data_IF_346822025142
#
_entry.id   IF_346822025142
#
_cell.length_a   1.000
_cell.length_b   1.000
_cell.length_c   1.000
_cell.angle_alpha   90.00
_cell.angle_beta   90.00
_cell.angle_gamma   90.00
#
_symmetry.space_group_name_H-M   'P 1'
#
loop_
_entity.id
_entity.type
_entity.pdbx_description
1 polymer ?
#
# COMPACT_ATOMS: atom_id res chain seq x y z
N UNK A 1 18.90 1.84 22.66
CA UNK A 1 18.03 2.33 21.61
C UNK A 1 18.00 3.79 21.88
N UNK A 2 18.44 4.58 22.88
CA UNK A 2 18.23 6.13 22.84
C UNK A 2 19.86 6.88 22.51
N UNK A 3 20.78 6.05 22.64
CA UNK A 3 22.46 6.41 21.69
C UNK A 3 21.76 6.63 20.29
N UNK A 4 21.59 5.09 19.83
CA UNK A 4 21.05 5.45 18.56
C UNK A 4 20.26 5.76 17.74
N UNK A 5 19.23 6.30 18.54
CA UNK A 5 18.40 7.52 18.15
C UNK A 5 18.70 8.74 17.99
N UNK A 6 19.27 9.14 19.40
CA UNK A 6 20.17 10.56 19.23
C UNK A 6 21.29 10.80 18.06
N UNK A 7 21.82 9.81 18.13
CA UNK A 7 22.83 9.77 16.67
C UNK A 7 21.83 9.97 15.54
N UNK A 8 21.01 9.22 15.47
CA UNK A 8 19.89 9.10 14.23
C UNK A 8 19.30 10.74 14.10
N UNK A 9 18.61 11.46 14.98
CA UNK A 9 17.99 12.84 15.22
C UNK A 9 19.19 13.59 14.24
N UNK A 10 20.41 13.31 14.34
CA UNK A 10 21.56 14.31 13.73
C UNK A 10 21.46 13.96 12.70
N UNK A 11 21.40 12.66 11.98
CA UNK A 11 21.59 12.84 10.59
C UNK A 11 19.81 13.79 10.27
N UNK A 12 18.85 13.42 10.80
CA UNK A 12 17.56 14.37 10.20
C UNK A 12 17.61 15.35 10.57
N UNK A 13 17.94 16.22 11.40
CA UNK A 13 18.53 17.54 11.44
C UNK A 13 19.67 17.83 10.39
N UNK A 14 20.44 17.17 10.24
CA UNK A 14 21.36 17.79 8.94
C UNK A 14 21.30 17.52 7.78
N UNK A 15 20.29 16.59 7.09
CA UNK A 15 18.97 16.59 6.04
C UNK A 15 18.42 17.41 6.02
N UNK A 16 17.64 18.10 7.23
CA UNK A 16 16.64 19.38 7.35
C UNK A 16 17.73 20.63 6.86
N UNK A 17 18.91 20.87 7.78
CA UNK A 17 19.25 22.04 7.17
C UNK A 17 19.71 22.38 5.92
N UNK A 18 19.43 21.40 4.68
CA UNK A 18 19.29 21.45 3.27
C UNK A 18 18.00 22.69 2.94
N UNK A 19 17.18 23.07 3.57
CA UNK A 19 16.53 24.20 3.24
C UNK A 19 15.16 23.45 2.95
N UNK A 20 14.49 24.38 2.51
CA UNK A 20 12.96 24.37 2.28
C UNK A 20 13.18 23.98 0.80
N UNK A 21 13.74 24.30 -0.24
CA UNK A 21 13.87 23.70 -1.63
C UNK A 21 13.84 22.26 -1.68
N UNK A 22 14.84 21.97 -0.86
CA UNK A 22 15.39 20.65 -0.80
C UNK A 22 14.25 19.62 -0.14
N UNK A 23 13.55 20.05 0.96
CA UNK A 23 12.68 19.42 1.11
C UNK A 23 11.05 19.70 0.57
N UNK A 24 10.66 20.63 -0.02
CA UNK A 24 9.50 20.62 -1.55
C UNK A 24 10.18 19.45 -2.86
N UNK A 25 11.37 19.04 -2.82
CA UNK A 25 11.47 18.08 -4.36
C UNK A 25 11.36 17.27 -3.27
N UNK A 26 11.89 17.06 -2.14
CA UNK A 26 11.73 15.93 -1.21
C UNK A 26 10.07 15.14 -1.13
N UNK A 27 9.33 15.87 -0.87
CA UNK A 27 7.64 15.75 -0.45
C UNK A 27 7.40 15.38 -2.18
N UNK A 28 7.80 16.05 -2.76
CA UNK A 28 7.44 15.65 -4.34
C UNK A 28 7.56 14.45 -4.72
N UNK A 29 8.57 13.91 -4.25
CA UNK A 29 9.79 12.61 -4.65
C UNK A 29 8.55 11.54 -3.80
N UNK A 30 7.95 12.23 -2.40
CA UNK A 30 7.66 10.66 -1.77
C UNK A 30 6.31 10.85 -1.92
N UNK A 31 5.60 11.53 -2.68
CA UNK A 31 4.45 11.20 -3.44
C UNK A 31 4.24 9.47 -3.91
N UNK A 32 5.44 9.80 -4.77
CA UNK A 32 5.79 8.32 -5.66
C UNK A 32 5.40 7.42 -4.77
N UNK A 33 6.04 7.37 -3.77
CA UNK A 33 5.96 5.89 -2.42
C UNK A 33 4.54 6.38 -1.58
N UNK A 34 3.40 6.94 -1.78
CA UNK A 34 2.52 7.27 -1.28
C UNK A 34 0.99 6.21 -1.35
N UNK A 35 0.26 6.16 -0.76
CA UNK A 35 -0.77 4.72 -1.25
C UNK A 35 -1.68 5.69 -1.98
N UNK A 36 -1.92 7.38 -1.81
CA UNK A 36 -2.48 7.74 -2.96
C UNK A 36 -2.21 7.52 -4.23
N UNK A 37 -0.84 7.88 -4.74
CA UNK A 37 -0.26 7.45 -5.78
C UNK A 37 -0.91 6.37 -6.09
N UNK A 38 -0.20 5.50 -5.29
CA UNK A 38 -0.77 3.64 -5.87
C UNK A 38 -1.40 3.77 -6.27
N UNK A 39 -2.94 4.00 -5.47
CA UNK A 39 -4.65 4.20 -5.64
C UNK A 39 -4.13 4.19 -7.19
N UNK A 40 -3.78 5.53 -7.62
CA UNK A 40 -4.27 6.19 -8.69
C UNK A 40 -3.58 5.22 -10.02
N UNK A 41 -2.22 4.76 -9.88
CA UNK A 41 -1.48 4.53 -10.77
C UNK A 41 -1.19 2.50 -11.20
N UNK A 42 -1.81 2.04 -10.02
CA UNK A 42 -1.72 0.73 -10.00
C UNK A 42 -3.12 0.09 -10.71
N UNK A 43 -3.93 0.22 -10.39
CA UNK A 43 -5.65 0.53 -11.79
C UNK A 43 -4.83 0.51 -12.90
N UNK A 44 -3.91 1.35 -13.59
CA UNK A 44 -3.70 2.31 -14.71
C UNK A 44 -2.86 0.86 -15.58
N UNK A 45 -2.13 0.36 -14.96
CA UNK A 45 -1.49 -0.99 -15.02
C UNK A 45 -2.53 -1.76 -15.56
N UNK A 46 -2.64 -1.99 -14.51
CA UNK A 46 -4.11 -2.89 -14.80
C UNK A 46 -5.47 -2.89 -15.95
N UNK A 47 -5.68 -1.78 -16.08
CA UNK A 47 -6.80 -1.30 -17.09
C UNK A 47 -6.47 -1.04 -18.46
N UNK A 48 -5.30 -0.87 -19.09
CA UNK A 48 -4.42 0.17 -19.90
C UNK A 48 -2.76 -0.58 -20.23
N UNK A 49 -2.67 -1.69 -18.81
CA UNK A 49 -1.27 -1.78 -20.08
C UNK A 49 -1.46 -3.80 -19.82
N UNK A 50 -1.47 -4.28 -18.77
CA UNK A 50 -1.74 -5.67 -18.60
C UNK A 50 -2.41 -6.17 -17.33
N UNK A 51 -3.83 -6.37 -17.41
CA UNK A 51 -4.78 -7.07 -16.31
C UNK A 51 -3.39 -7.82 -15.36
N UNK A 52 -2.55 -9.08 -15.90
CA UNK A 52 -1.85 -9.75 -15.02
C UNK A 52 -0.54 -9.27 -14.53
N UNK A 53 0.09 -7.96 -15.00
CA UNK A 53 1.20 -7.01 -14.73
C UNK A 53 0.33 -6.48 -13.44
N UNK A 54 -0.50 -5.44 -13.91
CA UNK A 54 -1.26 -4.88 -12.78
C UNK A 54 -1.70 -5.74 -11.78
N UNK A 55 -2.16 -6.95 -11.39
CA UNK A 55 -2.61 -7.79 -10.48
C UNK A 55 -1.36 -7.80 -9.83
N UNK A 56 -0.23 -8.44 -10.06
CA UNK A 56 0.64 -8.78 -9.54
C UNK A 56 1.62 -7.83 -8.50
N UNK A 57 1.35 -6.61 -9.48
CA UNK A 57 2.28 -5.64 -9.05
C UNK A 57 0.96 -5.08 -7.56
N UNK A 58 -0.05 -4.98 -7.80
CA UNK A 58 -1.64 -5.01 -6.56
C UNK A 58 -0.82 -5.92 -5.34
N UNK A 59 -0.87 -7.01 -6.02
CA UNK A 59 -0.85 -8.43 -5.02
C UNK A 59 0.98 -7.48 -3.93
N UNK A 60 1.43 -7.21 -4.37
CA UNK A 60 2.73 -6.99 -4.13
C UNK A 60 2.75 -5.86 -2.95
N UNK A 61 2.28 -4.45 -3.36
CA UNK A 61 1.38 -3.39 -2.82
C UNK A 61 0.77 -3.87 -1.73
N UNK A 62 -0.18 -4.71 -1.73
CA UNK A 62 -1.09 -5.02 -0.46
C UNK A 62 -0.16 -5.97 0.61
N UNK A 63 0.21 -6.79 0.10
CA UNK A 63 1.40 -7.58 0.46
C UNK A 63 2.32 -6.74 1.33
N UNK A 64 2.81 -5.96 0.92
CA UNK A 64 3.84 -5.23 1.73
C UNK A 64 3.52 -3.82 2.95
N UNK A 65 2.40 -3.34 2.41
CA UNK A 65 1.43 -2.89 3.16
C UNK A 65 0.73 -3.71 4.94
N UNK A 66 0.18 -4.60 4.18
CA UNK A 66 0.06 -5.76 5.03
C UNK A 66 0.87 -6.00 6.18
N UNK A 67 1.90 -6.55 5.43
CA UNK A 67 2.72 -7.00 6.53
C UNK A 67 3.55 -5.83 7.19
N UNK A 68 3.64 -5.06 6.79
CA UNK A 68 4.15 -3.47 6.95
C UNK A 68 3.19 -2.95 8.32
N UNK A 69 1.91 -3.13 8.26
CA UNK A 69 1.36 -2.55 9.30
C UNK A 69 1.21 -3.53 10.13
N UNK A 70 1.06 -5.04 10.57
CA UNK A 70 1.37 -6.04 11.03
C UNK A 70 2.75 -5.62 12.12
N UNK A 71 3.96 -5.66 11.33
CA UNK A 71 5.48 -4.90 12.06
C UNK A 71 5.40 -3.85 12.74
N UNK A 72 4.74 -2.83 12.24
CA UNK A 72 4.58 -1.64 12.92
C UNK A 72 4.21 -1.77 14.73
N UNK A 73 2.76 -2.47 14.26
CA UNK A 73 2.07 -2.91 16.01
C UNK A 73 2.61 -3.95 16.58
N UNK A 74 3.88 -4.65 15.93
CA UNK A 74 4.77 -5.72 16.87
C UNK A 74 5.73 -4.71 17.15
N UNK A 75 6.32 -3.77 16.76
CA UNK A 75 7.38 -3.21 17.32
C UNK A 75 7.59 -1.90 17.73
N UNK A 76 6.25 -0.88 17.54
CA UNK A 76 5.82 0.23 18.09
C UNK A 76 7.06 0.93 18.49
N UNK A 77 7.92 1.29 17.54
CA UNK A 77 8.65 2.53 17.49
C UNK A 77 8.65 3.74 17.20
N UNK A 78 9.01 4.80 17.89
CA UNK A 78 8.49 6.31 17.53
C UNK A 78 8.96 6.38 16.27
N UNK A 79 8.27 7.57 15.98
CA UNK A 79 8.93 8.42 14.75
C UNK A 79 10.27 9.42 15.83
N UNK A 80 11.39 10.51 14.93
CA UNK A 80 11.91 11.14 15.50
C UNK A 80 11.76 12.33 15.97
N UNK A 81 10.33 13.24 15.11
CA UNK A 81 9.34 14.57 15.74
C UNK A 81 8.56 13.98 17.48
N UNK A 82 8.45 12.47 17.21
CA UNK A 82 7.74 11.97 18.62
C UNK A 82 8.70 12.56 19.94
N UNK A 83 10.10 12.18 19.76
CA UNK A 83 11.21 12.11 21.15
C UNK A 83 11.87 13.07 20.91
N UNK A 84 11.80 14.05 19.86
CA UNK A 84 12.77 15.28 20.06
C UNK A 84 12.18 16.51 18.95
N UNK A 85 12.66 17.80 19.52
CA UNK A 85 11.92 18.92 19.13
C UNK A 85 12.58 19.46 17.96
N UNK A 86 13.88 19.16 17.94
CA UNK A 86 15.28 19.40 17.02
C UNK A 86 14.40 19.17 15.39
N UNK A 87 13.84 18.20 15.31
CA UNK A 87 12.97 17.27 14.35
C UNK A 87 11.93 17.94 13.76
N UNK A 88 11.59 18.66 12.78
CA UNK A 88 10.19 19.19 12.54
C UNK A 88 9.58 18.20 11.43
N UNK A 89 8.43 17.56 11.51
CA UNK A 89 8.19 16.56 10.30
C UNK A 89 7.61 17.71 9.58
N UNK A 90 8.08 17.41 8.33
CA UNK A 90 7.40 17.89 6.79
C UNK A 90 5.90 17.18 6.27
N UNK A 91 5.77 16.38 6.33
CA UNK A 91 4.74 15.29 6.65
C UNK A 91 3.72 14.59 7.61
N UNK A 92 2.38 14.76 7.80
CA UNK A 92 1.93 14.26 9.26
C UNK A 92 1.83 12.65 9.00
N UNK A 93 1.78 12.23 10.13
CA UNK A 93 2.24 10.71 10.16
C UNK A 93 1.49 10.50 11.63
N UNK A 94 0.50 9.50 11.64
CA UNK A 94 -0.27 8.75 12.72
C UNK A 94 -0.02 7.36 13.20
N UNK A 95 0.76 6.57 12.50
CA UNK A 95 1.28 5.54 12.99
C UNK A 95 2.85 5.32 13.63
N UNK A 96 3.14 3.99 13.91
CA UNK A 96 4.28 4.06 14.49
C UNK A 96 5.31 4.47 13.50
N UNK A 97 6.84 4.67 13.69
CA UNK A 97 7.83 4.78 13.03
C UNK A 97 8.23 3.84 12.07
N UNK A 98 8.82 2.34 12.86
CA UNK A 98 9.40 1.07 12.09
C UNK A 98 8.38 0.55 12.28
N UNK A 99 8.67 -0.01 10.62
CA UNK A 99 9.39 -0.03 9.62
C UNK A 99 8.94 1.14 8.59
N UNK A 100 9.97 1.88 8.29
CA UNK A 100 9.04 2.98 7.33
C UNK A 100 8.47 2.02 5.83
N UNK A 101 7.12 2.20 5.93
CA UNK A 101 5.92 1.63 4.61
C UNK A 101 6.31 2.23 3.47
N UNK A 102 6.67 3.63 3.11
CA UNK A 102 7.32 3.88 2.12
C UNK A 102 8.81 3.22 1.44
N UNK A 103 9.63 3.11 2.18
CA UNK A 103 10.66 2.47 1.97
C UNK A 103 10.35 1.14 1.31
N UNK A 104 9.89 0.26 2.32
CA UNK A 104 9.11 -0.95 2.05
C UNK A 104 8.39 -1.16 1.22
N UNK A 105 7.62 -0.79 0.76
CA UNK A 105 6.32 -0.66 -0.39
C UNK A 105 7.13 -0.26 -2.07
N UNK A 106 8.24 0.62 -1.24
CA UNK A 106 9.06 0.99 -2.74
C UNK A 106 9.95 0.05 -3.21
N UNK A 107 10.20 -0.65 -1.94
CA UNK A 107 11.28 -1.46 -2.83
C UNK A 107 10.36 -2.97 -3.54
N UNK A 108 9.49 -3.55 -2.70
CA UNK A 108 8.63 -4.26 -2.87
C UNK A 108 7.76 -3.88 -4.09
N UNK A 109 7.17 -3.19 -4.29
CA UNK A 109 6.34 -2.35 -5.96
C UNK A 109 7.31 -2.31 -7.02
N UNK A 110 8.46 -0.96 -6.72
CA UNK A 110 9.12 -0.60 -7.73
C UNK A 110 9.91 -2.25 -8.13
N UNK A 111 10.45 -3.09 -7.22
CA UNK A 111 11.11 -4.14 -7.52
C UNK A 111 10.72 -4.89 -8.13
N UNK A 112 9.26 -5.21 -7.94
CA UNK A 112 8.28 -6.20 -9.28
C UNK A 112 8.19 -5.46 -9.72
N UNK A 113 7.86 -4.13 -10.16
CA UNK A 113 7.57 -3.32 -11.83
C UNK A 113 8.74 -3.65 -12.67
N UNK A 114 10.07 -3.49 -12.16
CA UNK A 114 11.30 -3.85 -12.79
C UNK A 114 11.86 -5.24 -13.36
N UNK A 115 11.37 -6.55 -12.68
CA UNK A 115 11.00 -7.39 -13.53
C UNK A 115 10.06 -7.36 -14.24
N UNK A 116 8.82 -7.20 -13.99
CA UNK A 116 7.69 -7.01 -15.08
C UNK A 116 8.38 -6.48 -16.65
N UNK A 117 8.99 -5.22 -15.91
CA UNK A 117 9.57 -4.48 -17.36
C UNK A 117 10.51 -4.64 -18.22
N UNK A 118 10.66 -5.88 -18.04
CA UNK A 118 12.45 -6.73 -18.74
C UNK A 118 13.50 -5.79 -19.49
N UNK A 119 12.93 -4.19 -18.73
CA UNK A 119 14.02 -3.40 -19.63
C UNK A 119 15.36 -2.57 -18.42
N UNK A 120 16.30 -2.75 -19.19
CA UNK A 120 17.22 -1.92 -18.36
C UNK A 120 17.19 -0.22 -18.15
N UNK A 121 16.37 -0.10 -19.12
CA UNK A 121 16.45 1.92 -18.48
C UNK A 121 15.04 1.95 -17.06
N UNK A 122 14.06 1.15 -17.37
CA UNK A 122 12.93 0.70 -16.36
C UNK A 122 13.45 0.54 -15.69
N UNK A 123 14.40 -0.34 -15.27
CA UNK A 123 15.08 -1.25 -13.96
C UNK A 123 15.85 -0.19 -13.17
N UNK A 124 16.41 0.28 -14.08
CA UNK A 124 17.61 1.49 -13.96
C UNK A 124 16.33 2.83 -12.71
N UNK A 125 15.96 3.17 -13.59
CA UNK A 125 14.88 4.43 -12.87
C UNK A 125 13.67 3.67 -11.88
N UNK A 126 13.56 2.41 -12.20
CA UNK A 126 12.88 1.74 -10.70
C UNK A 126 13.56 2.24 -9.07
N UNK A 127 14.98 1.36 -9.84
CA UNK A 127 16.30 1.76 -8.36
C UNK A 127 16.52 2.66 -7.95
N UNK A 128 16.21 3.93 -9.03
CA UNK A 128 16.56 5.48 -8.79
C UNK A 128 15.60 5.81 -7.92
N UNK A 129 14.18 5.56 -7.83
CA UNK A 129 12.90 5.91 -7.68
C UNK A 129 13.40 5.10 -6.01
N UNK A 130 13.02 3.85 -6.06
CA UNK A 130 13.54 3.57 -4.99
C UNK A 130 14.43 4.08 -3.58
N UNK A 131 15.97 4.66 -3.94
CA UNK A 131 16.59 5.02 -3.50
C UNK A 131 16.34 6.51 -3.23
N UNK A 132 15.15 7.31 -4.06
CA UNK A 132 14.90 8.66 -3.55
C UNK A 132 13.56 8.85 -2.78
N UNK A 133 12.71 7.78 -2.71
CA UNK A 133 11.62 7.66 -1.71
C UNK A 133 12.07 7.33 -0.42
N UNK A 134 13.39 6.07 -0.31
CA UNK A 134 13.64 6.08 0.65
C UNK A 134 14.44 7.76 1.39
N UNK A 135 15.34 7.93 0.96
CA UNK A 135 15.94 9.10 1.08
C UNK A 135 15.38 10.40 1.61
N UNK A 136 14.36 10.13 0.67
CA UNK A 136 13.14 11.43 1.24
C UNK A 136 12.31 11.12 2.76
N UNK A 137 12.32 10.06 3.15
CA UNK A 137 11.84 9.74 4.44
C UNK A 137 12.63 10.46 5.64
N UNK A 138 13.67 10.43 5.43
CA UNK A 138 14.97 10.99 6.37
C UNK A 138 14.76 12.67 6.13
N UNK A 139 15.16 13.18 4.95
CA UNK A 139 14.88 14.22 4.88
C UNK A 139 13.17 14.93 5.66
N UNK A 140 12.43 14.48 5.52
CA UNK A 140 10.57 14.13 5.77
C UNK A 140 10.89 14.43 7.26
N UNK A 141 11.98 14.02 7.78
CA UNK A 141 12.21 14.23 9.53
C UNK A 141 10.90 13.13 10.21
N UNK A 142 10.44 12.67 9.46
CA UNK A 142 9.52 11.07 9.75
C UNK A 142 9.75 9.64 10.19
N UNK A 143 11.32 9.19 9.63
CA UNK A 143 11.85 8.52 9.85
C UNK A 143 13.08 8.28 10.20
N UNK A 144 13.69 7.64 10.91
CA UNK A 144 14.97 7.59 11.15
C UNK A 144 15.69 6.17 10.33
N UNK A 145 17.07 6.73 10.29
CA UNK A 145 17.74 5.72 8.97
C UNK A 145 17.40 4.37 9.51
N UNK A 146 17.57 3.90 10.74
CA UNK A 146 17.15 2.15 11.24
C UNK A 146 15.59 2.07 10.19
N UNK A 147 15.03 2.60 10.74
CA UNK A 147 13.40 2.75 10.22
C UNK A 147 13.34 2.38 8.37
N UNK A 148 13.84 3.33 8.24
CA UNK A 148 14.50 2.88 6.00
C UNK A 148 15.32 1.25 6.00
N UNK A 149 16.29 1.45 6.66
CA UNK A 149 17.06 0.32 6.61
C UNK A 149 16.17 -0.99 6.53
N UNK A 150 15.17 -1.16 7.52
CA UNK A 150 14.70 -2.02 8.17
C UNK A 150 13.49 -2.46 7.25
N UNK A 151 12.59 -0.95 6.81
CA UNK A 151 11.87 -1.52 5.32
C UNK A 151 12.30 -1.85 4.61
N UNK A 152 13.73 -1.38 4.12
CA UNK A 152 13.96 -1.90 2.32
C UNK A 152 14.17 -3.55 3.30
N UNK A 153 15.15 -3.83 3.98
CA UNK A 153 15.48 -5.31 4.05
C UNK A 153 14.08 -6.32 4.27
N UNK A 154 13.15 -5.68 4.93
CA UNK A 154 11.94 -6.54 4.89
C UNK A 154 10.67 -6.27 3.34
N UNK A 155 11.20 -5.52 2.55
CA UNK A 155 10.01 -5.24 1.70
C UNK A 155 10.66 -6.23 0.18
N UNK A 156 12.74 -5.91 0.87
CA UNK A 156 13.30 -6.82 -0.54
C UNK A 156 13.18 -7.82 -0.40
N UNK A 157 13.19 -8.86 1.12
CA UNK A 157 12.86 -10.08 1.64
C UNK A 157 11.52 -10.51 0.95
N UNK A 158 10.48 -9.82 1.43
CA UNK A 158 9.28 -9.96 0.42
C UNK A 158 9.27 -10.15 -0.60
N UNK A 159 9.76 -9.25 -1.65
CA UNK A 159 10.31 -9.36 -2.93
C UNK A 159 10.73 -10.15 -3.69
N UNK A 160 11.94 -10.76 -2.73
CA UNK A 160 12.64 -12.39 -3.26
C UNK A 160 11.56 -13.09 -2.96
N UNK A 161 10.55 -13.71 -1.60
CA UNK A 161 9.96 -14.87 -1.40
C UNK A 161 8.94 -14.41 -2.63
N UNK A 162 8.13 -13.44 -3.28
CA UNK A 162 7.36 -13.28 -4.09
C UNK A 162 8.14 -13.74 -5.59
N UNK A 163 9.19 -13.18 -5.71
CA UNK A 163 9.71 -13.58 -7.46
C UNK A 163 9.85 -15.41 -7.20
N UNK A 164 10.33 -15.93 -6.01
CA UNK A 164 10.11 -16.91 -5.98
C UNK A 164 9.46 -18.26 -6.11
N UNK A 165 8.07 -17.15 -5.43
CA UNK A 165 6.73 -18.71 -5.28
C UNK A 165 6.07 -18.08 -6.14
N UNK A 166 5.82 -17.33 -6.76
CA UNK A 166 4.82 -16.19 -7.43
C UNK A 166 4.43 -17.60 -8.83
N UNK A 167 5.19 -17.81 -9.47
CA UNK A 167 4.74 -19.16 -10.59
C UNK A 167 4.03 -20.45 -9.87
N UNK A 168 4.62 -20.70 -8.63
CA UNK A 168 4.05 -22.23 -8.19
C UNK A 168 2.46 -21.92 -7.78
N UNK A 169 2.87 -20.89 -6.91
CA UNK A 169 1.48 -20.24 -6.53
C UNK A 169 0.14 -19.98 -7.79
N UNK A 170 0.70 -19.44 -8.58
CA UNK A 170 -0.55 -19.02 -9.73
C UNK A 170 -0.64 -20.84 -10.45
N UNK A 171 0.83 -21.42 -10.51
CA UNK A 171 -0.28 -22.81 -11.07
C UNK A 171 -0.81 -23.79 -10.48
N UNK A 172 -0.32 -23.37 -8.89
CA UNK A 172 -1.57 -24.23 -8.08
C UNK A 172 -2.58 -23.57 -8.16
N UNK A 173 -2.96 -22.13 -7.86
CA UNK A 173 -4.60 -21.74 -8.16
C UNK A 173 -5.22 -22.10 -9.59
N UNK A 174 -4.25 -22.11 -10.46
CA UNK A 174 -4.69 -22.78 -11.44
C UNK A 174 -5.66 -23.94 -11.36
N UNK A 175 -5.31 -25.10 -10.69
CA UNK A 175 -5.81 -26.07 -10.25
C UNK A 175 -7.30 -25.83 -9.82
N UNK A 176 -7.72 -24.92 -8.40
CA UNK A 176 -8.70 -24.37 -7.69
C UNK A 176 -9.78 -23.77 -8.85
N UNK A 177 -10.99 -24.29 -8.70
CA UNK A 177 -12.35 -23.45 -9.29
C UNK A 177 -12.10 -22.17 -8.83
N UNK A 178 -13.25 -21.17 -9.40
CA UNK A 178 -13.20 -19.68 -8.90
C UNK A 178 -13.34 -19.65 -7.53
N UNK A 179 -14.14 -20.42 -7.02
CA UNK A 179 -14.99 -20.15 -6.16
C UNK A 179 -14.19 -20.39 -4.65
N UNK A 180 -13.54 -21.80 -4.71
CA UNK A 180 -12.50 -21.88 -4.11
C UNK A 180 -11.32 -20.70 -4.17
N UNK A 181 -10.85 -20.67 -4.94
CA UNK A 181 -10.20 -18.86 -5.05
C UNK A 181 -10.83 -17.86 -4.30
N UNK A 182 -11.73 -17.69 -4.63
CA UNK A 182 -12.85 -16.41 -3.78
C UNK A 182 -12.79 -16.81 -1.77
N UNK A 183 -12.81 -18.12 -1.89
CA UNK A 183 -12.69 -18.47 -0.47
C UNK A 183 -11.30 -18.14 0.21
N UNK A 184 -10.55 -18.55 -0.72
CA UNK A 184 -8.69 -18.22 -0.25
C UNK A 184 -8.89 -16.59 -0.03
N UNK A 185 -9.22 -16.23 -0.79
CA UNK A 185 -8.73 -14.69 -0.77
C UNK A 185 -9.47 -13.85 0.13
N UNK A 186 -10.97 -14.71 0.79
CA UNK A 186 -11.33 -14.21 1.59
C UNK A 186 -10.75 -14.78 2.95
N UNK A 187 -10.65 -15.91 2.91
CA UNK A 187 -9.73 -16.41 4.35
C UNK A 187 -8.32 -15.72 4.76
N UNK A 188 -7.40 -15.98 3.58
CA UNK A 188 -6.00 -15.00 3.38
C UNK A 188 -6.30 -13.61 3.59
N UNK A 189 -7.55 -12.88 3.69
CA UNK A 189 -7.73 -11.30 4.18
C UNK A 189 -7.76 -11.31 5.79
N UNK A 190 -8.95 -12.42 5.91
CA UNK A 190 -9.22 -12.80 7.23
C UNK A 190 -7.61 -12.94 8.45
N UNK A 191 -7.15 -13.66 7.28
CA UNK A 191 -5.43 -14.12 8.28
C UNK A 191 -4.53 -12.42 8.04
N UNK A 192 -4.52 -11.54 7.27
CA UNK A 192 -4.16 -10.43 7.70
C UNK A 192 -4.58 -9.71 9.28
N UNK A 193 -5.94 -9.41 8.81
CA UNK A 193 -6.54 -8.84 9.98
C UNK A 193 -6.17 -9.72 11.87
N UNK A 194 -6.26 -10.81 11.57
CA UNK A 194 -5.81 -11.87 12.38
C UNK A 194 -4.14 -11.47 13.08
N UNK A 195 -3.95 -11.44 12.46
CA UNK A 195 -2.10 -11.34 12.71
C UNK A 195 -2.20 -9.51 13.33
N UNK A 196 -2.39 -8.97 12.48
CA UNK A 196 -2.74 -7.71 12.69
C UNK A 196 -3.06 -7.23 14.11
N UNK A 197 -3.96 -8.34 14.67
CA UNK A 197 -4.96 -7.51 16.01
C UNK A 197 -3.82 -8.71 16.88
N UNK A 198 -2.96 -9.96 16.14
CA UNK A 198 -2.20 -11.14 17.52
C UNK A 198 -0.89 -9.75 17.56
N UNK A 199 -0.46 -9.22 16.83
CA UNK A 199 0.51 -8.33 16.86
C UNK A 199 0.18 -6.93 17.77
N UNK A 200 -0.84 -6.12 17.70
CA UNK A 200 -1.30 -5.38 18.89
C UNK A 200 -1.39 -6.09 20.06
N UNK A 201 -2.32 -7.21 20.02
CA UNK A 201 -2.27 -7.70 21.59
C UNK A 201 -1.16 -7.92 22.15
N UNK A 202 -0.22 -8.19 21.47
CA UNK A 202 0.93 -9.44 21.88
C UNK A 202 1.97 -8.48 23.17
N UNK A 203 1.55 -6.84 22.61
CA UNK A 203 2.55 -5.72 23.85
C UNK A 203 1.54 -5.38 24.79
N UNK A 204 0.61 -6.60 24.97
CA UNK A 204 -0.01 -6.08 26.68
C UNK A 204 -0.51 -4.43 26.17
N UNK A 205 -1.15 -4.47 27.70
CA UNK A 205 -1.07 -2.80 28.05
C UNK A 205 -0.19 -1.62 27.86
N UNK A 206 0.34 -1.72 26.34
CA UNK A 206 1.47 -0.43 26.48
C UNK A 206 0.33 1.14 25.95
N UNK A 207 0.61 1.85 26.39
CA UNK A 207 0.08 3.07 26.14
C UNK A 207 1.59 3.75 25.66
N UNK A 208 1.24 5.38 24.80
CA UNK A 208 1.78 6.19 23.90
C UNK A 208 2.13 6.92 25.35
N UNK A 209 3.42 7.43 25.49
CA UNK A 209 4.20 7.93 26.48
C UNK A 209 3.78 9.40 26.12
N UNK A 210 3.10 9.96 27.34
CA UNK A 210 2.77 11.53 27.84
C UNK A 210 3.55 12.35 26.72
N UNK A 211 4.51 12.48 26.87
CA UNK A 211 5.54 13.10 25.74
C UNK A 211 5.54 12.90 24.55
N UNK A 212 5.27 11.55 23.91
CA UNK A 212 5.01 11.59 22.54
C UNK A 212 3.53 11.53 21.94
N UNK A 213 2.64 11.59 22.92
CA UNK A 213 1.25 12.03 22.88
C UNK A 213 1.34 13.65 22.38
N UNK A 214 1.94 14.41 23.15
CA UNK A 214 1.89 15.86 22.96
C UNK A 214 2.88 16.45 21.74
N UNK A 215 3.93 15.79 21.83
CA UNK A 215 4.71 16.36 20.75
C UNK A 215 3.79 15.65 19.03
N UNK A 216 2.84 14.24 19.01
CA UNK A 216 2.78 13.26 18.00
C UNK A 216 1.54 13.95 17.14
N UNK A 217 0.68 15.16 18.59
CA UNK A 217 -0.88 15.62 17.89
C UNK A 217 -0.59 16.84 17.33
N UNK A 218 -0.81 16.94 16.11
CA UNK A 218 -1.15 17.95 15.87
C UNK A 218 -2.42 18.40 15.57
N UNK A 219 -2.47 19.96 15.36
CA UNK A 219 -3.93 20.56 15.17
C UNK A 219 -5.14 20.13 15.84
N UNK A 220 -5.24 19.45 17.16
CA UNK A 220 -5.71 19.03 17.68
C UNK A 220 -6.50 17.28 17.31
N UNK A 221 -5.19 16.60 16.50
CA UNK A 221 -5.58 15.58 15.82
C UNK A 221 -5.31 14.56 16.94
N UNK A 222 -5.31 13.41 17.79
CA UNK A 222 -4.84 12.77 18.66
C UNK A 222 -4.31 11.32 17.73
N UNK A 223 -3.27 11.39 18.11
CA UNK A 223 -2.99 10.13 17.19
C UNK A 223 -2.79 8.87 17.68
N UNK A 224 -3.53 8.06 17.03
CA UNK A 224 -3.84 6.53 17.56
C UNK A 224 -2.78 5.42 16.37
N UNK A 225 -1.26 5.17 17.28
CA UNK A 225 -0.47 4.34 16.56
C UNK A 225 -1.00 2.85 16.72
N UNK A 226 -1.72 2.71 17.23
CA UNK A 226 -2.52 1.32 17.57
C UNK A 226 -3.59 0.47 16.76
N UNK A 227 -3.80 1.86 16.00
CA UNK A 227 -5.33 1.85 14.94
C UNK A 227 -4.98 0.34 13.91
N UNK A 228 -5.94 -0.39 13.61
CA UNK A 228 -6.04 -1.16 12.68
C UNK A 228 -6.38 -1.11 11.32
N UNK A 229 -6.08 0.48 11.27
CA UNK A 229 -6.78 0.84 10.00
C UNK A 229 -6.33 0.31 8.55
N UNK A 230 -4.98 0.47 8.65
CA UNK A 230 -3.95 0.10 7.94
C UNK A 230 -4.50 -1.21 7.44
N UNK A 231 -4.10 -2.19 8.09
CA UNK A 231 -3.98 -3.84 7.83
C UNK A 231 -6.03 -3.98 7.20
N UNK A 232 -6.60 -3.22 8.00
CA UNK A 232 -8.18 -3.76 7.38
C UNK A 232 -8.36 -3.03 5.85
N UNK A 233 -7.75 -2.11 5.49
CA UNK A 233 -7.54 -1.85 4.27
C UNK A 233 -7.04 -1.83 3.50
N UNK A 234 -5.76 -2.81 3.64
CA UNK A 234 -5.26 -3.77 2.62
C UNK A 234 -5.97 -5.21 2.20
N UNK A 235 -6.53 -5.91 3.60
CA UNK A 235 -7.26 -7.09 3.69
C UNK A 235 -8.31 -6.87 2.96
N UNK A 236 -8.92 -5.57 3.17
CA UNK A 236 -10.19 -5.06 2.11
C UNK A 236 -10.22 -5.23 0.67
N UNK A 237 -8.86 -4.47 0.17
CA UNK A 237 -8.70 -4.44 -0.92
C UNK A 237 -8.34 -5.95 -1.71
N UNK A 238 -7.26 -6.55 -0.75
CA UNK A 238 -6.87 -8.24 -0.97
C UNK A 238 -7.91 -8.97 -1.51
N UNK A 239 -9.04 -9.19 -0.88
CA UNK A 239 -10.31 -9.97 -0.69
C UNK A 239 -11.28 -9.22 -2.23
N UNK A 240 -11.40 -8.29 -2.10
CA UNK A 240 -12.35 -7.76 -3.45
C UNK A 240 -11.55 -7.81 -4.61
N UNK A 241 -9.95 -7.54 -4.24
CA UNK A 241 -9.24 -7.37 -5.95
C UNK A 241 -9.10 -9.10 -6.39
N UNK A 242 -8.48 -9.70 -5.26
CA UNK A 242 -8.48 -11.16 -5.99
C UNK A 242 -9.86 -11.84 -6.28
N UNK A 243 -10.43 -11.81 -4.86
CA UNK A 243 -11.83 -11.91 -5.22
C UNK A 243 -12.78 -11.83 -6.86
N UNK A 244 -12.52 -10.50 -7.02
CA UNK A 244 -13.07 -10.00 -8.50
C UNK A 244 -12.27 -10.39 -9.79
N UNK A 245 -11.15 -10.95 -9.29
CA UNK A 245 -10.56 -11.32 -10.69
C UNK A 245 -10.50 -12.44 -10.97
N UNK A 246 -10.54 -13.74 -9.53
CA UNK A 246 -10.74 -14.88 -9.55
C UNK A 246 -12.11 -15.39 -10.73
N UNK A 247 -12.99 -14.18 -9.97
CA UNK A 247 -14.86 -14.83 -10.91
C UNK A 247 -14.79 -14.15 -12.28
N UNK A 248 -14.36 -12.78 -12.85
CA UNK A 248 -14.63 -12.45 -13.93
C UNK A 248 -13.44 -13.08 -14.97
N UNK A 249 -12.56 -13.48 -14.25
CA UNK A 249 -11.83 -14.79 -15.11
C UNK A 249 -12.30 -15.74 -15.35
N UNK A 250 -13.10 -16.57 -14.65
CA UNK A 250 -14.01 -17.43 -15.13
C UNK A 250 -15.20 -17.03 -15.45
N UNK A 251 -15.69 -16.69 -15.42
CA UNK A 251 -16.95 -15.84 -16.04
C UNK A 251 -17.28 -15.58 -17.32
N UNK A 252 -15.98 -14.51 -17.86
CA UNK A 252 -16.13 -13.62 -18.63
C UNK A 252 -14.58 -13.82 -19.09
N UNK A 253 -13.78 -13.83 -18.68
CA UNK A 253 -12.12 -13.95 -19.23
C UNK A 253 -10.88 -12.76 -18.30
N UNK A 254 -10.13 -12.57 -19.32
CA UNK A 254 -9.00 -10.91 -19.05
C UNK A 254 -9.28 -10.00 -19.61
N UNK A 255 -9.31 -9.04 -19.34
CA UNK A 255 -9.01 -7.46 -19.79
C UNK A 255 -8.03 -7.45 -20.53
N UNK A 256 -8.08 -7.24 -21.81
CA UNK A 256 -7.38 -6.67 -22.71
C UNK A 256 -6.92 -5.33 -22.85
N UNK A 257 -5.58 -5.18 -23.51
CA UNK A 257 -5.17 -3.84 -23.24
C UNK A 257 -4.18 -3.18 -25.07
N UNK A 258 -5.12 -3.89 -25.66
CA UNK A 258 -4.56 -4.29 -27.29
C UNK A 258 -5.20 -2.86 -27.83
N UNK A 259 -6.58 -2.45 -27.12
CA UNK A 259 -7.01 -1.12 -28.12
C UNK A 259 -5.99 0.06 -28.11
N UNK A 260 -6.58 0.50 -28.72
CA UNK A 260 -6.03 2.31 -29.13
C UNK A 260 -5.83 3.12 -28.01
N UNK A 261 -5.23 4.45 -27.67
CA UNK A 261 -4.66 5.45 -27.08
C UNK A 261 -5.90 5.65 -26.21
N UNK A 262 -6.81 5.94 -26.74
CA UNK A 262 -8.20 6.54 -26.39
C UNK A 262 -8.80 6.07 -25.91
N UNK A 263 -9.18 4.68 -26.06
CA UNK A 263 -10.18 3.93 -25.11
C UNK A 263 -9.16 3.42 -23.60
N UNK A 264 -7.73 3.36 -23.50
CA UNK A 264 -6.77 3.17 -22.57
C UNK A 264 -7.50 4.26 -21.31
N UNK A 265 -7.47 5.88 -21.90
CA UNK A 265 -7.81 6.99 -21.41
C UNK A 265 -9.32 6.93 -20.70
N UNK A 266 -9.84 6.39 -21.63
CA UNK A 266 -11.45 6.73 -20.98
C UNK A 266 -11.79 5.65 -20.12
N UNK A 267 -11.59 4.18 -20.03
CA UNK A 267 -10.71 3.03 -19.29
C UNK A 267 -10.45 3.58 -17.75
N UNK A 268 -9.01 4.20 -18.05
CA UNK A 268 -8.51 5.07 -16.45
C UNK A 268 -9.58 6.13 -15.78
N UNK A 269 -10.16 6.86 -16.77
CA UNK A 269 -10.73 7.93 -16.42
C UNK A 269 -12.30 7.32 -15.29
N UNK A 270 -13.05 6.76 -16.37
CA UNK A 270 -14.28 6.21 -15.85
C UNK A 270 -13.86 5.10 -14.76
N UNK A 271 -12.53 4.36 -14.58
CA UNK A 271 -12.60 3.49 -13.48
C UNK A 271 -11.53 4.28 -12.14
N UNK A 272 -11.02 5.07 -12.51
CA UNK A 272 -10.90 6.45 -11.48
C UNK A 272 -11.81 6.78 -10.99
N UNK A 273 -12.94 7.32 -11.61
CA UNK A 273 -14.27 8.12 -11.42
C UNK A 273 -14.75 7.38 -10.35
N UNK A 274 -15.50 5.74 -10.71
CA UNK A 274 -15.86 4.94 -9.86
C UNK A 274 -14.88 4.52 -8.60
N UNK A 275 -13.46 4.57 -8.16
CA UNK A 275 -12.44 4.50 -7.28
C UNK A 275 -12.86 5.79 -5.99
N UNK A 276 -12.70 6.61 -6.74
CA UNK A 276 -12.96 8.46 -6.05
C UNK A 276 -14.99 8.22 -5.61
N UNK A 277 -15.77 7.82 -6.44
CA UNK A 277 -17.02 7.89 -6.15
C UNK A 277 -17.40 6.41 -4.71
N UNK A 278 -16.73 5.91 -4.93
CA UNK A 278 -17.06 4.63 -4.43
C UNK A 278 -16.05 5.47 -2.66
N UNK A 279 -14.77 5.50 -3.07
CA UNK A 279 -14.11 6.22 -1.84
C UNK A 279 -14.66 7.83 -1.40
N UNK A 280 -15.28 8.47 -1.64
CA UNK A 280 -15.85 9.54 -1.05
C UNK A 280 -17.05 9.32 -0.53
N UNK A 281 -18.01 8.70 -1.51
CA UNK A 281 -19.40 7.97 -1.22
C UNK A 281 -19.63 7.50 -0.04
N UNK A 282 -19.03 6.21 -0.19
CA UNK A 282 -18.73 5.33 0.82
C UNK A 282 -18.43 5.97 2.47
N UNK A 283 -17.41 6.68 2.28
CA UNK A 283 -16.62 7.53 3.28
C UNK A 283 -17.74 8.90 4.03
N UNK A 284 -18.15 8.94 3.60
CA UNK A 284 -19.30 10.05 4.10
C UNK A 284 -20.44 8.85 4.22
N UNK A 285 -21.20 7.77 4.19
CA UNK A 285 -22.02 7.08 4.75
C UNK A 285 -21.58 6.25 5.78
N UNK A 286 -20.59 5.95 5.90
CA UNK A 286 -19.67 4.99 6.90
C UNK A 286 -19.11 5.66 7.97
N UNK A 287 -19.91 5.70 9.10
CA UNK A 287 -19.70 6.37 10.65
C UNK A 287 -18.21 6.29 11.08
N UNK A 288 -17.46 6.77 11.33
CA UNK A 288 -16.09 6.65 11.57
C UNK A 288 -15.78 6.12 13.67
N UNK A 289 -16.61 6.80 14.66
CA UNK A 289 -16.77 6.49 16.11
C UNK A 289 -17.44 5.62 16.31
N UNK A 290 -17.99 4.63 15.36
CA UNK A 290 -18.76 3.61 15.92
C UNK A 290 -18.07 2.21 16.69
N UNK A 291 -16.67 2.27 16.83
CA UNK A 291 -15.78 1.44 17.08
C UNK A 291 -15.65 0.18 16.22
N UNK A 292 -15.81 -1.05 16.67
CA UNK A 292 -15.38 -2.42 15.82
C UNK A 292 -16.63 -2.34 14.60
N UNK A 293 -17.65 -1.74 14.61
CA UNK A 293 -18.77 -1.84 13.51
C UNK A 293 -17.74 -0.73 12.59
N UNK A 294 -17.08 0.04 12.71
CA UNK A 294 -16.68 1.13 11.82
C UNK A 294 -15.04 0.96 11.29
N UNK A 295 -14.46 -0.76 11.78
CA UNK A 295 -13.76 -1.32 11.15
C UNK A 295 -13.74 -2.18 10.40
N UNK A 296 -15.53 -2.97 10.56
CA UNK A 296 -15.81 -3.84 9.80
C UNK A 296 -16.37 -2.88 8.40
N UNK A 297 -17.09 -1.90 8.52
CA UNK A 297 -17.71 -0.84 7.47
C UNK A 297 -16.21 -0.56 6.72
N UNK A 298 -15.27 -0.18 7.30
CA UNK A 298 -13.67 0.06 6.74
C UNK A 298 -13.70 -1.17 5.63
N UNK A 299 -13.56 -2.44 6.20
CA UNK A 299 -12.90 -3.42 5.58
C UNK A 299 -13.99 -3.50 4.15
N UNK A 300 -14.97 -3.60 4.54
CA UNK A 300 -16.04 -3.75 3.49
C UNK A 300 -16.21 -2.21 2.47
N UNK A 301 -15.85 -1.39 3.04
CA UNK A 301 -15.68 -0.11 1.35
C UNK A 301 -14.54 -0.43 1.07
N UNK A 302 -13.29 -0.88 1.38
CA UNK A 302 -12.35 -1.37 0.67
C UNK A 302 -11.99 -2.65 -0.08
N UNK A 303 -13.29 -3.70 0.44
CA UNK A 303 -13.27 -4.48 -0.57
C UNK A 303 -14.60 -3.89 -1.63
N UNK A 304 -15.41 -3.75 -1.72
CA UNK A 304 -15.88 -2.71 -3.03
C UNK A 304 -14.96 -2.35 -3.93
N UNK A 305 -13.78 -1.60 -3.33
CA UNK A 305 -13.20 -0.76 -4.14
C UNK A 305 -12.37 -1.74 -4.87
N UNK A 306 -11.58 -2.74 -4.27
CA UNK A 306 -11.08 -3.95 -4.78
C UNK A 306 -11.92 -4.48 -5.96
N UNK A 307 -12.72 -5.04 -5.49
CA UNK A 307 -13.94 -5.87 -6.97
C UNK A 307 -14.14 -4.91 -7.67
N UNK A 308 -14.45 -3.67 -7.57
CA UNK A 308 -14.53 -2.62 -8.58
C UNK A 308 -13.23 -2.32 -9.63
N UNK A 309 -11.97 -2.61 -9.06
CA UNK A 309 -10.87 -2.45 -9.60
C UNK A 309 -10.57 -3.85 -10.72
N UNK A 310 -11.13 -5.03 -9.94
CA UNK A 310 -10.78 -6.00 -10.76
C UNK A 310 -11.61 -6.79 -11.50
N UNK A 311 -13.04 -6.46 -10.88
CA UNK A 311 -14.50 -6.97 -12.07
C UNK A 311 -15.35 -6.15 -12.34
N UNK A 312 -15.81 -5.17 -11.65
CA UNK A 312 -16.75 -4.58 -12.19
C UNK A 312 -16.01 -3.62 -13.36
N UNK A 313 -15.23 -2.85 -12.98
CA UNK A 313 -15.01 -1.40 -14.03
C UNK A 313 -14.86 -2.18 -15.54
N UNK A 314 -13.66 -3.84 -15.72
CA UNK A 314 -13.29 -4.74 -16.54
C UNK A 314 -15.02 -4.92 -17.86
N UNK A 315 -16.10 -5.28 -16.71
CA UNK A 315 -17.69 -5.34 -17.11
C UNK A 315 -17.90 -3.72 -17.82
N UNK A 316 -18.08 -2.64 -17.13
CA UNK A 316 -18.06 -1.38 -17.67
C UNK A 316 -17.56 -1.18 -18.62
N UNK A 317 -16.42 -2.07 -18.68
CA UNK A 317 -15.51 -0.99 -20.23
C UNK A 317 -16.33 -2.10 -21.91
N UNK A 318 -16.17 -3.25 -21.02
CA UNK A 318 -16.65 -4.03 -22.30
C UNK A 318 -18.61 -3.78 -22.68
N UNK A 319 -18.85 -3.37 -21.77
CA UNK A 319 -20.30 -2.49 -22.26
C UNK A 319 -20.27 -1.14 -22.94
N UNK A 320 -19.57 -0.30 -22.66
CA UNK A 320 -19.48 0.58 -23.12
C UNK A 320 -18.43 0.55 -24.56
N UNK A 321 -17.88 -0.67 -24.80
CA UNK A 321 -17.24 -0.81 -25.83
C UNK A 321 -16.10 -0.37 -25.59
N UNK A 322 -15.30 0.11 -24.59
CA UNK A 322 -13.77 0.92 -24.99
C UNK A 322 -12.70 -0.53 -23.78
N UNK A 323 -13.55 -1.58 -23.74
CA UNK A 323 -12.67 -2.58 -23.36
C UNK A 323 -12.98 -3.58 -23.81
N UNK A 324 -12.01 -4.91 -23.97
CA UNK A 324 -12.56 -6.36 -24.79
C UNK A 324 -11.86 -7.23 -23.55
N UNK A 325 -13.17 -8.34 -23.35
CA UNK A 325 -12.38 -9.26 -22.35
C UNK A 325 -12.75 -10.94 -23.37
N UNK A 326 -11.02 -11.46 -23.37
CA UNK A 326 -10.91 -12.68 -23.69
C UNK A 326 -10.87 -13.75 -22.97
N UNK A 327 -11.13 -15.22 -23.32
CA UNK A 327 -10.63 -16.27 -22.71
C UNK A 327 -9.27 -16.28 -22.03
N UNK A 328 -9.11 -16.87 -21.57
CA UNK A 328 -7.58 -16.83 -21.17
C UNK A 328 -7.05 -18.46 -21.65
N UNK A 329 -6.45 -18.79 -23.02
CA UNK A 329 -6.19 -19.78 -23.07
C UNK A 329 -5.21 -20.20 -22.30
#
# INVERSE_FOLDING_TARGET
MDAIRELEIVVNTFLQAGGPVLQTIMQAITFLGDELFYILFMPAIYWCVSAWSGLRIGVMLLLSGGVNSIFKLALRGPRPSWISDKVTPVVHETSFGIPSGHAMNSISVWGWAAVEAKNKWATISCIALIVLISFSRLVMGVHFLSDVILGLILGGLLLLLFALTWRKIGAWLAKLDWKQQVILAFISSLVFVALAILAKNLGGEWQMPAEWAARASKDGEVVNPMSLKGALTSAGVWFGMLGGFAWLRAKHGVLKSEQGSWHKLLRYLLGLAGIVALYLGLGKLFPKDLGWISDVLRYFRYFLIGLWISAISPLLFVKLKIGQIEPHL
#
